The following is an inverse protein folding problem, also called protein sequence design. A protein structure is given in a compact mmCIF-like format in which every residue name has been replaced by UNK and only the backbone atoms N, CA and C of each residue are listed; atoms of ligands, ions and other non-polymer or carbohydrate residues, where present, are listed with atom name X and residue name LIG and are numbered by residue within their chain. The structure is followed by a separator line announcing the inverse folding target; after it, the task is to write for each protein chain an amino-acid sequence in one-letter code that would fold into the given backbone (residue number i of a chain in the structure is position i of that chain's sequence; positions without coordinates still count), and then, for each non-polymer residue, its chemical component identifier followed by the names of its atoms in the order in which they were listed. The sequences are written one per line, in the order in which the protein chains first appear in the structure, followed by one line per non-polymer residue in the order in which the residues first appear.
data_IF_049004294210
#
_entry.id   IF_049004294210
#
_cell.length_a   1.000
_cell.length_b   1.000
_cell.length_c   1.000
_cell.angle_alpha   90.00
_cell.angle_beta   90.00
_cell.angle_gamma   90.00
#
_symmetry.space_group_name_H-M   'P 1'
#
loop_
_entity.id
_entity.type
_entity.pdbx_description
1 polymer ?
#
# COMPACT_ATOMS: atom_id res chain seq x y z
N UNK A 1 35.30 7.73 -20.31
CA UNK A 1 35.86 8.86 -20.36
C UNK A 1 35.28 9.79 -19.44
N UNK A 2 36.18 9.78 -18.20
CA UNK A 2 35.96 10.20 -16.78
C UNK A 2 36.67 11.70 -17.01
N UNK A 3 35.48 13.17 -16.87
CA UNK A 3 36.27 14.32 -16.74
C UNK A 3 36.04 14.57 -15.02
N UNK A 4 36.75 14.74 -13.90
CA UNK A 4 36.93 15.44 -13.16
C UNK A 4 36.98 16.43 -12.84
N UNK A 5 35.78 17.67 -12.27
CA UNK A 5 36.36 19.18 -12.35
C UNK A 5 35.62 19.55 -10.81
N UNK A 6 36.85 19.67 -9.71
CA UNK A 6 36.51 20.37 -8.70
C UNK A 6 35.54 21.18 -9.03
N UNK A 7 34.28 21.06 -8.46
CA UNK A 7 33.89 22.66 -7.62
C UNK A 7 32.57 22.08 -6.86
N UNK A 8 32.96 22.33 -5.60
CA UNK A 8 31.89 22.10 -4.25
C UNK A 8 30.85 23.28 -4.61
N UNK A 9 29.16 22.54 -4.21
CA UNK A 9 28.05 23.55 -3.65
C UNK A 9 26.96 23.47 -4.68
N UNK A 10 27.38 22.44 -6.18
CA UNK A 10 26.02 22.12 -7.16
C UNK A 10 25.54 20.92 -7.68
N UNK A 11 24.81 19.90 -6.66
CA UNK A 11 24.57 18.84 -7.10
C UNK A 11 25.15 18.33 -8.79
N UNK A 12 25.63 17.42 -8.68
CA UNK A 12 26.61 17.14 -10.23
C UNK A 12 25.20 15.89 -10.49
N UNK A 13 24.54 16.34 -11.54
CA UNK A 13 23.91 15.29 -12.04
C UNK A 13 24.69 14.21 -12.92
N UNK A 14 25.09 12.68 -12.35
CA UNK A 14 25.39 12.09 -13.14
C UNK A 14 24.42 10.70 -13.55
N UNK A 15 23.95 10.66 -15.21
CA UNK A 15 23.27 9.90 -15.77
C UNK A 15 23.96 8.73 -15.81
N UNK A 16 23.27 7.91 -14.94
CA UNK A 16 23.26 6.58 -14.84
C UNK A 16 22.21 5.56 -15.54
N UNK A 17 22.67 4.37 -16.81
CA UNK A 17 21.67 4.40 -17.95
C UNK A 17 21.49 2.89 -16.82
N UNK A 18 19.74 2.92 -16.93
CA UNK A 18 19.50 1.77 -16.22
C UNK A 18 18.65 0.73 -17.18
N UNK A 19 19.41 -0.26 -17.61
CA UNK A 19 18.81 -1.11 -18.26
C UNK A 19 17.68 -1.58 -18.76
N UNK A 20 16.47 -1.39 -17.53
CA UNK A 20 15.67 -1.86 -17.26
C UNK A 20 14.18 -0.83 -17.46
N UNK A 21 14.65 0.54 -17.51
CA UNK A 21 14.13 1.88 -17.18
C UNK A 21 13.99 2.67 -18.17
N UNK A 22 15.46 2.86 -19.27
CA UNK A 22 15.77 3.68 -20.06
C UNK A 22 16.18 4.80 -18.99
N UNK A 23 16.69 6.02 -19.92
CA UNK A 23 17.00 7.64 -19.16
C UNK A 23 16.88 8.23 -18.21
N UNK A 24 16.63 7.75 -16.21
CA UNK A 24 16.46 8.40 -15.62
C UNK A 24 17.13 9.57 -15.34
N UNK A 25 16.74 10.97 -15.54
CA UNK A 25 17.09 12.16 -14.37
C UNK A 25 17.39 11.59 -12.99
N UNK A 26 18.74 11.98 -12.72
CA UNK A 26 18.72 11.76 -11.03
C UNK A 26 17.96 12.47 -10.42
N UNK A 27 16.37 12.08 -9.86
CA UNK A 27 15.68 12.84 -9.61
C UNK A 27 15.96 11.97 -7.72
N UNK A 28 16.10 12.40 -6.51
CA UNK A 28 16.44 11.87 -5.81
C UNK A 28 14.95 10.90 -5.09
N UNK A 29 14.94 9.89 -5.71
CA UNK A 29 14.56 8.62 -5.39
C UNK A 29 14.40 8.92 -3.82
N UNK A 30 14.07 9.28 -2.71
CA UNK A 30 14.43 8.51 -1.44
C UNK A 30 14.00 7.34 -1.51
N UNK A 31 15.06 6.57 -0.66
CA UNK A 31 15.04 5.50 -0.94
C UNK A 31 14.28 4.74 0.48
N UNK A 32 12.61 4.81 0.07
CA UNK A 32 11.19 5.09 1.37
C UNK A 32 11.10 3.07 1.53
N UNK A 33 12.02 2.58 0.64
CA UNK A 33 12.15 0.94 0.37
C UNK A 33 12.80 0.50 1.31
N UNK A 34 14.06 1.14 1.70
CA UNK A 34 14.96 1.04 2.44
C UNK A 34 14.36 1.71 3.98
N UNK A 35 13.21 2.28 4.03
CA UNK A 35 13.42 3.33 5.54
C UNK A 35 13.74 4.58 5.47
N UNK A 36 13.89 5.61 4.58
CA UNK A 36 14.75 6.36 4.10
C UNK A 36 13.61 7.39 3.80
N UNK A 37 13.06 8.02 4.69
CA UNK A 37 12.01 9.25 4.56
C UNK A 37 13.00 10.30 5.19
N UNK A 38 12.58 11.87 4.15
CA UNK A 38 12.66 13.40 4.14
C UNK A 38 11.89 13.91 5.22
N UNK A 39 12.52 13.73 6.97
CA UNK A 39 11.61 13.94 8.17
C UNK A 39 10.69 15.11 7.80
N UNK A 40 11.41 16.26 7.35
CA UNK A 40 10.72 17.85 6.60
C UNK A 40 9.91 17.73 5.94
N UNK A 41 9.55 17.03 5.14
CA UNK A 41 8.60 16.94 4.04
C UNK A 41 7.45 15.91 4.93
N UNK A 42 6.98 15.58 6.40
CA UNK A 42 6.14 15.42 7.29
C UNK A 42 5.76 16.13 8.27
N UNK A 43 4.61 16.69 8.40
CA UNK A 43 4.09 17.46 9.39
C UNK A 43 3.96 16.42 10.81
N UNK A 44 4.64 16.30 11.70
CA UNK A 44 4.54 15.64 12.73
C UNK A 44 3.37 16.59 13.84
N UNK A 45 2.51 15.48 14.51
CA UNK A 45 1.52 15.95 15.21
C UNK A 45 1.69 14.99 16.81
N UNK A 46 1.78 15.32 17.81
CA UNK A 46 1.43 14.41 19.16
C UNK A 46 0.64 14.48 20.07
N UNK A 47 -0.43 13.70 20.24
CA UNK A 47 -1.76 13.66 21.02
C UNK A 47 -1.58 12.88 22.04
N UNK A 48 -2.49 12.41 22.71
CA UNK A 48 -3.25 11.27 23.82
C UNK A 48 -3.14 10.50 23.39
N UNK A 49 -2.82 9.28 24.08
CA UNK A 49 -3.35 7.92 23.37
C UNK A 49 -4.95 7.34 23.89
N UNK A 50 -5.42 6.29 23.38
CA UNK A 50 -6.71 6.43 23.55
C UNK A 50 -7.10 5.33 24.42
N UNK A 51 -5.62 5.05 25.01
CA UNK A 51 -5.89 3.52 25.88
C UNK A 51 -6.56 3.60 27.61
N UNK A 52 -7.13 2.97 28.46
CA UNK A 52 -7.58 2.64 29.34
C UNK A 52 -7.02 3.46 29.78
N UNK A 53 -8.28 4.22 30.89
CA UNK A 53 -7.60 5.80 31.91
C UNK A 53 -6.53 5.00 33.01
N UNK A 54 -4.87 5.69 32.99
CA UNK A 54 -4.11 5.65 34.15
C UNK A 54 -3.65 6.51 33.85
N UNK A 55 -3.09 7.36 34.95
CA UNK A 55 -1.95 8.58 35.47
C UNK A 55 -1.44 8.84 34.02
N UNK A 56 -0.12 7.96 33.41
CA UNK A 56 0.40 8.54 32.19
C UNK A 56 -0.25 8.69 30.81
N UNK A 57 -1.81 8.20 30.92
CA UNK A 57 -2.62 8.40 29.37
C UNK A 57 -2.94 9.37 29.09
N UNK A 58 -3.47 10.43 30.70
CA UNK A 58 -3.83 11.23 30.88
C UNK A 58 -2.86 12.66 30.51
N UNK A 59 -1.61 12.42 31.12
CA UNK A 59 -0.73 13.48 31.40
C UNK A 59 0.53 13.60 30.36
N UNK A 60 0.93 12.56 29.49
CA UNK A 60 1.68 12.54 28.21
C UNK A 60 1.24 12.14 26.97
N UNK A 61 1.83 13.09 26.17
CA UNK A 61 1.18 13.27 24.51
C UNK A 61 2.38 11.89 23.87
N UNK A 62 1.66 10.75 24.17
CA UNK A 62 2.80 9.60 23.11
C UNK A 62 2.28 9.25 22.23
N UNK A 63 0.93 9.35 21.97
CA UNK A 63 0.30 9.08 20.61
C UNK A 63 1.19 10.00 19.36
N UNK A 64 1.77 9.19 18.04
CA UNK A 64 2.33 10.28 17.21
C UNK A 64 1.35 10.11 15.93
N UNK A 65 1.24 11.30 15.04
CA UNK A 65 0.72 11.37 13.75
C UNK A 65 1.92 12.07 13.10
N UNK A 66 2.19 11.39 11.86
CA UNK A 66 2.43 11.90 10.52
C UNK A 66 1.88 12.10 9.64
N UNK A 67 1.79 13.40 8.79
CA UNK A 67 1.02 13.85 7.96
C UNK A 67 2.38 14.30 6.84
N UNK A 68 1.44 14.16 5.44
CA UNK A 68 2.23 14.62 4.36
C UNK A 68 1.48 14.90 3.04
N UNK A 69 1.53 15.95 2.58
CA UNK A 69 0.80 16.21 1.04
C UNK A 69 1.01 15.09 -0.27
N UNK A 70 0.38 14.31 -0.51
CA UNK A 70 0.52 13.24 -1.25
C UNK A 70 0.26 13.65 -3.01
N UNK A 71 0.14 15.13 -3.13
CA UNK A 71 0.19 15.80 -4.50
C UNK A 71 1.48 16.61 -5.18
N UNK A 72 2.25 17.13 -3.57
CA UNK A 72 3.32 17.65 -3.38
C UNK A 72 4.42 16.70 -3.72
N UNK A 73 4.16 15.40 -3.22
CA UNK A 73 5.27 14.35 -2.87
C UNK A 73 5.78 13.96 -3.83
N UNK A 74 7.83 14.40 -3.92
CA UNK A 74 8.43 14.00 -4.67
C UNK A 74 9.51 12.99 -4.73
N UNK A 75 8.90 12.52 -3.63
CA UNK A 75 9.87 11.62 -2.64
C UNK A 75 9.47 10.14 -3.52
N UNK A 76 7.81 9.73 -3.74
CA UNK A 76 7.15 8.84 -4.13
C UNK A 76 7.16 8.90 -5.85
N UNK A 77 6.82 7.59 -6.36
CA UNK A 77 6.13 8.03 -7.38
C UNK A 77 4.92 8.00 -7.69
N UNK A 78 4.09 8.64 -8.77
CA UNK A 78 3.00 9.38 -9.05
C UNK A 78 1.99 7.43 -8.93
N UNK A 79 2.49 6.58 -9.56
CA UNK A 79 1.74 5.29 -9.43
C UNK A 79 1.89 4.83 -8.27
N UNK A 80 2.33 4.98 -6.85
CA UNK A 80 2.09 4.72 -6.11
C UNK A 80 1.24 5.28 -5.53
N UNK A 81 0.63 6.73 -5.41
CA UNK A 81 0.74 8.09 -5.05
C UNK A 81 -1.17 7.45 -5.09
N UNK A 82 -1.46 7.53 -6.31
CA UNK A 82 -2.84 7.15 -6.63
C UNK A 82 -2.99 6.07 -6.18
N UNK A 83 -2.58 4.68 -6.08
CA UNK A 83 -2.84 3.46 -5.81
C UNK A 83 -3.12 3.74 -4.12
N UNK A 84 -2.43 4.84 -3.12
CA UNK A 84 -2.29 4.17 -1.92
C UNK A 84 -3.62 5.05 -1.62
N UNK A 85 -3.65 6.11 -2.97
CA UNK A 85 -5.46 6.78 -1.83
C UNK A 85 -6.77 6.00 -2.57
N UNK A 86 -6.65 4.96 -3.65
CA UNK A 86 -7.53 4.06 -3.86
C UNK A 86 -7.63 3.23 -2.96
N UNK A 87 -6.65 2.28 -2.12
CA UNK A 87 -6.16 1.45 -1.26
C UNK A 87 -6.41 1.90 0.31
N UNK A 88 -6.64 2.97 0.69
CA UNK A 88 -6.39 3.81 2.20
C UNK A 88 -7.32 5.08 2.48
N UNK A 89 -8.91 4.84 1.76
CA UNK A 89 -9.39 5.86 1.08
C UNK A 89 -9.58 6.20 2.91
N UNK A 90 -9.72 5.79 3.84
CA UNK A 90 -9.78 6.16 5.71
C UNK A 90 -8.63 7.31 6.00
N UNK A 91 -7.75 7.06 5.29
CA UNK A 91 -5.83 7.82 5.81
C UNK A 91 -5.93 9.00 4.60
N UNK A 92 -6.82 9.13 4.04
CA UNK A 92 -6.18 10.27 2.94
C UNK A 92 -7.21 11.44 3.44
N UNK A 93 -6.72 12.50 3.22
CA UNK A 93 -7.97 13.48 3.49
C UNK A 93 -8.35 14.84 2.28
N UNK A 94 -9.24 15.62 2.08
CA UNK A 94 -9.87 16.25 1.00
C UNK A 94 -9.09 17.47 0.66
N UNK A 95 -8.38 17.32 1.50
CA UNK A 95 -6.94 18.66 1.35
C UNK A 95 -5.36 18.02 0.53
N UNK A 96 -5.58 16.83 0.41
CA UNK A 96 -4.78 15.73 -0.03
C UNK A 96 -3.30 15.21 0.28
N UNK A 97 -4.20 15.33 1.70
CA UNK A 97 -2.54 14.99 3.21
C UNK A 97 -3.33 13.26 3.40
N UNK A 98 -1.82 12.53 3.65
CA UNK A 98 -2.27 11.39 4.14
C UNK A 98 -1.68 10.91 5.43
N UNK A 99 -2.41 10.37 6.13
CA UNK A 99 -2.13 10.23 7.37
C UNK A 99 -2.25 9.13 8.66
N UNK A 100 -0.69 9.26 9.19
CA UNK A 100 -0.74 7.93 9.72
C UNK A 100 -0.22 8.33 11.20
N UNK A 101 -1.12 7.01 11.93
CA UNK A 101 -1.07 7.43 13.27
C UNK A 101 -0.22 6.25 14.57
N UNK A 102 0.46 6.08 15.29
CA UNK A 102 0.61 5.17 16.08
C UNK A 102 0.59 5.30 17.27
N UNK A 103 0.44 4.80 18.77
CA UNK A 103 0.02 4.52 20.14
C UNK A 103 0.38 3.76 20.61
N UNK A 104 1.42 2.62 20.55
CA UNK A 104 1.31 1.39 20.55
C UNK A 104 2.51 1.21 21.55
N UNK A 105 3.80 2.27 21.87
CA UNK A 105 4.56 2.50 22.30
C UNK A 105 4.28 3.40 23.37
N UNK A 106 4.98 3.39 24.69
CA UNK A 106 4.96 4.41 25.72
C UNK A 106 5.64 5.72 25.40
N UNK A 107 6.69 6.16 24.70
CA UNK A 107 7.17 6.68 24.61
C UNK A 107 6.74 7.81 22.78
N UNK A 108 7.08 9.07 22.43
CA UNK A 108 6.71 9.08 21.14
C UNK A 108 7.54 9.14 20.57
N UNK A 109 8.87 9.01 20.85
CA UNK A 109 10.02 8.56 19.82
C UNK A 109 10.15 7.08 18.99
N UNK A 110 9.49 6.34 20.00
CA UNK A 110 9.11 5.18 19.04
C UNK A 110 8.00 5.01 18.90
N UNK A 111 7.14 5.66 18.84
CA UNK A 111 5.75 5.66 18.15
C UNK A 111 6.18 6.65 16.53
N UNK A 112 7.00 7.54 16.65
CA UNK A 112 7.78 7.99 15.73
C UNK A 112 8.43 7.08 14.87
N UNK A 113 8.90 6.06 15.49
CA UNK A 113 9.85 5.10 14.38
C UNK A 113 8.52 4.68 13.43
N UNK A 114 7.85 3.70 14.54
CA UNK A 114 6.20 2.75 14.17
C UNK A 114 5.70 3.41 13.50
N UNK A 115 5.57 4.86 13.07
CA UNK A 115 4.54 5.59 12.34
C UNK A 115 5.33 5.71 10.46
N UNK A 116 6.93 5.32 10.70
CA UNK A 116 7.56 5.21 9.13
C UNK A 116 7.66 4.12 9.17
N UNK A 117 7.95 3.12 9.80
CA UNK A 117 7.81 1.29 9.42
C UNK A 117 6.21 1.23 8.78
N UNK A 118 5.20 1.47 10.11
CA UNK A 118 3.79 1.84 8.76
C UNK A 118 3.61 2.45 7.30
N UNK A 119 4.21 3.33 7.54
CA UNK A 119 4.29 3.90 6.13
C UNK A 119 5.24 3.13 4.73
N UNK A 120 6.18 2.49 5.05
CA UNK A 120 6.74 1.83 4.31
C UNK A 120 6.65 0.49 3.98
N UNK A 121 5.62 -0.17 5.44
CA UNK A 121 5.07 -1.29 4.83
C UNK A 121 3.84 -1.08 4.08
N UNK A 122 3.30 -0.21 4.02
CA UNK A 122 2.25 0.21 2.88
C UNK A 122 2.70 0.49 1.81
N UNK A 123 3.62 1.07 1.78
CA UNK A 123 3.92 1.51 0.73
C UNK A 123 4.71 0.58 -0.23
N UNK A 124 5.15 -0.74 0.39
CA UNK A 124 5.88 -2.08 -0.13
C UNK A 124 4.56 -3.00 -0.44
N UNK A 125 3.60 -3.08 0.24
CA UNK A 125 2.17 -3.53 -0.42
C UNK A 125 1.88 -3.13 -1.15
N UNK A 126 1.95 -1.75 -2.01
CA UNK A 126 1.34 -0.90 -2.52
C UNK A 126 1.84 -1.32 -3.79
N UNK A 127 3.47 -1.28 -4.16
CA UNK A 127 4.22 -1.20 -4.80
C UNK A 127 3.76 -3.03 -5.23
N UNK A 128 3.65 -4.05 -4.97
CA UNK A 128 3.67 -5.13 -4.89
C UNK A 128 2.29 -5.55 -5.44
N UNK A 129 1.40 -4.80 -5.50
CA UNK A 129 -0.06 -4.66 -6.00
C UNK A 129 0.01 -4.80 -7.55
N UNK A 130 0.67 -3.46 -7.04
CA UNK A 130 1.08 -2.73 -8.88
C UNK A 130 1.71 -3.80 -9.67
N UNK A 131 3.01 -4.30 -9.51
CA UNK A 131 3.39 -5.56 -10.06
C UNK A 131 2.35 -6.15 -10.41
N UNK A 132 1.87 -6.94 -9.71
CA UNK A 132 0.97 -7.59 -9.58
C UNK A 132 -0.29 -7.48 -11.14
N UNK A 133 -0.78 -6.67 -11.11
CA UNK A 133 -2.27 -5.74 -11.77
C UNK A 133 -1.29 -6.02 -13.36
N UNK A 134 -0.13 -5.74 -12.96
CA UNK A 134 0.59 -5.51 -14.41
C UNK A 134 1.56 -7.01 -14.99
N UNK A 135 1.29 -7.75 -14.45
CA UNK A 135 1.42 -8.79 -14.51
C UNK A 135 0.53 -9.73 -15.67
N UNK A 136 1.52 -10.43 -16.63
CA UNK A 136 0.61 -11.20 -17.76
C UNK A 136 0.61 -12.41 -16.55
N UNK A 137 -0.24 -12.89 -16.78
CA UNK A 137 -0.91 -14.72 -15.86
C UNK A 137 0.15 -15.47 -16.52
N UNK A 138 0.79 -16.36 -15.88
CA UNK A 138 1.36 -17.21 -16.06
C UNK A 138 0.61 -18.57 -16.12
N UNK A 139 1.10 -19.64 -16.93
CA UNK A 139 0.77 -20.76 -17.64
C UNK A 139 -0.04 -21.49 -16.29
N UNK A 140 0.17 -21.45 -15.23
CA UNK A 140 -0.26 -22.29 -13.88
C UNK A 140 -1.21 -21.03 -13.23
N UNK A 141 -1.46 -19.78 -13.11
CA UNK A 141 -2.75 -19.09 -13.02
C UNK A 141 -3.57 -19.37 -13.74
N UNK A 142 -3.47 -20.00 -15.64
CA UNK A 142 -4.72 -20.02 -16.44
C UNK A 142 -5.19 -21.45 -15.67
N UNK A 143 -4.63 -22.44 -15.71
CA UNK A 143 -4.57 -23.44 -14.90
C UNK A 143 -5.86 -23.52 -14.16
N UNK A 144 -5.34 -22.98 -13.14
CA UNK A 144 -6.22 -22.23 -11.93
C UNK A 144 -7.57 -22.01 -12.16
N UNK A 145 -7.71 -20.95 -13.24
CA UNK A 145 -8.60 -20.32 -13.64
C UNK A 145 -9.39 -21.34 -14.45
N UNK A 146 -9.12 -22.09 -15.10
CA UNK A 146 -9.72 -22.86 -15.95
C UNK A 146 -10.51 -23.81 -14.68
N UNK A 147 -9.77 -25.00 -14.10
CA UNK A 147 -10.52 -25.77 -13.01
C UNK A 147 -11.38 -24.61 -11.79
N UNK A 148 -11.42 -23.54 -11.71
CA UNK A 148 -12.27 -22.99 -11.36
C UNK A 148 -13.69 -22.90 -11.67
N UNK A 149 -13.56 -22.39 -13.09
CA UNK A 149 -14.71 -22.53 -14.23
C UNK A 149 -15.38 -23.83 -14.10
N UNK A 150 -15.04 -24.67 -14.18
CA UNK A 150 -15.02 -26.18 -14.49
C UNK A 150 -16.05 -26.83 -12.82
N UNK A 151 -15.04 -26.53 -12.10
CA UNK A 151 -15.51 -26.56 -10.87
C UNK A 151 -17.13 -25.52 -11.15
N UNK A 152 -17.26 -24.30 -10.86
CA UNK A 152 -18.25 -23.40 -10.89
C UNK A 152 -19.19 -24.24 -11.86
N UNK A 153 -19.33 -25.17 -13.65
CA UNK A 153 -19.47 -25.39 -14.18
C UNK A 153 -20.77 -26.86 -13.74
N UNK A 154 -19.94 -27.71 -13.04
CA UNK A 154 -20.57 -28.79 -12.11
C UNK A 154 -21.29 -28.31 -10.62
N UNK A 155 -21.18 -27.25 -10.08
CA UNK A 155 -21.71 -27.34 -9.03
C UNK A 155 -23.29 -26.63 -9.89
N UNK A 156 -23.29 -25.80 -10.52
CA UNK A 156 -24.16 -25.29 -11.50
C UNK A 156 -24.93 -26.44 -11.95
N UNK A 157 -24.51 -27.18 -12.90
CA UNK A 157 -25.66 -28.81 -13.13
C UNK A 157 -26.13 -29.56 -12.26
N UNK A 158 -25.30 -29.64 -11.02
CA UNK A 158 -25.97 -30.43 -10.36
C UNK A 158 -26.99 -29.67 -9.60
N UNK A 159 -26.87 -28.39 -8.93
CA UNK A 159 -27.87 -27.46 -8.89
C UNK A 159 -28.96 -27.54 -9.79
N UNK A 160 -29.05 -27.31 -11.00
CA UNK A 160 -30.20 -27.63 -11.95
C UNK A 160 -31.06 -29.35 -12.07
N UNK A 161 -30.35 -30.61 -11.86
CA UNK A 161 -30.57 -31.57 -11.89
C UNK A 161 -31.27 -31.71 -10.58
N UNK A 162 -30.78 -31.08 -9.47
CA UNK A 162 -31.49 -31.30 -7.74
C UNK A 162 -32.90 -30.32 -7.85
N UNK A 163 -33.05 -29.36 -8.31
CA UNK A 163 -33.58 -28.57 -8.92
C UNK A 163 -34.85 -29.50 -9.66
N UNK A 164 -34.54 -29.54 -10.58
CA UNK A 164 -35.37 -30.77 -12.16
C UNK A 164 -35.78 -31.84 -11.22
N UNK A 165 -35.81 -32.65 -10.48
CA UNK A 165 -35.77 -33.54 -9.76
C UNK A 165 -36.53 -32.98 -8.47
N UNK A 166 -36.59 -32.51 -8.01
CA UNK A 166 -37.09 -31.68 -6.71
C UNK A 166 -38.86 -31.11 -7.61
N UNK A 167 -38.74 -30.60 -8.67
CA UNK A 167 -39.87 -29.92 -9.02
C UNK A 167 -40.49 -32.03 -9.81
N UNK A 168 -40.01 -32.99 -10.14
CA UNK A 168 -40.55 -34.24 -10.61
C UNK A 168 -40.97 -34.50 -9.83
N UNK A 169 -40.87 -34.47 -8.30
CA UNK A 169 -41.21 -35.29 -7.28
C UNK A 169 -42.49 -34.58 -7.04
N UNK A 170 -42.79 -33.36 -6.57
CA UNK A 170 -43.83 -31.98 -6.80
C UNK A 170 -44.89 -32.55 -7.43
N UNK A 171 -44.76 -32.73 -8.25
CA UNK A 171 -45.42 -33.38 -9.74
C UNK A 171 -46.06 -34.64 -9.85
N UNK A 172 -45.54 -35.17 -8.46
CA UNK A 172 -45.93 -36.99 -8.29
C UNK A 172 -46.96 -36.78 -7.74
N UNK A 173 -48.37 -37.24 -8.25
CA UNK A 173 -49.84 -38.10 -7.07
C UNK A 173 -49.26 -38.82 -6.40
N UNK A 174 -49.24 -38.89 -5.23
CA UNK A 174 -49.12 -40.05 -4.42
C UNK A 174 -50.41 -41.04 -4.09
N UNK A 175 -50.87 -41.76 -5.02
CA UNK A 175 -52.01 -42.98 -4.77
C UNK A 175 -51.93 -43.37 -2.79
#
# INVERSE_FOLDING_TARGET
MVLIVNNISSVKQLLTVNPRYGFTVNRCFSDWRNGIFPKEKFRKTLMRSSGPGGQNVNKVNTKVEIRFDLNECDFLPSSICERLVKKYPNRYNKLGEFMITSDEMRTAEKNEQICYEKLQNMLLLTEKELKFENRVPTEQDNKVLQEKRERAAKIRRTAKETQKMKRKWRSMEFD
#
